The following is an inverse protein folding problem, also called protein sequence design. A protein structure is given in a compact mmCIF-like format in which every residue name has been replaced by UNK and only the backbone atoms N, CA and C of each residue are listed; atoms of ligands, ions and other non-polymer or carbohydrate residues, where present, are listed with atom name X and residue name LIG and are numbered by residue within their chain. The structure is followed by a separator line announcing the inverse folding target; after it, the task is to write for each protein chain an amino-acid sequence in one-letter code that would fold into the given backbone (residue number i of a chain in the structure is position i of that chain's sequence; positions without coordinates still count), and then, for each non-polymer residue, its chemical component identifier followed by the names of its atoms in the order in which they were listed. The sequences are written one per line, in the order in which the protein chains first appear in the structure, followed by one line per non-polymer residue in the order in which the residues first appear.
data_IF_068354880748
#
_entry.id   IF_068354880748
#
_cell.length_a   1.000
_cell.length_b   1.000
_cell.length_c   1.000
_cell.angle_alpha   90.00
_cell.angle_beta   90.00
_cell.angle_gamma   90.00
#
_symmetry.space_group_name_H-M   'P 1'
#
loop_
_entity.id
_entity.type
_entity.pdbx_description
1 polymer ?
#
# COMPACT_ATOMS: atom_id res chain seq x y z
N UNK A 1 -12.67 -8.73 0.37
CA UNK A 1 -13.04 -8.53 -1.26
C UNK A 1 -13.37 -7.39 -1.41
N UNK A 2 -13.35 -6.92 -2.82
CA UNK A 2 -13.52 -5.58 -3.72
C UNK A 2 -12.60 -4.39 -2.86
N UNK A 3 -11.68 -4.60 -2.02
CA UNK A 3 -10.90 -3.21 -1.62
C UNK A 3 -9.85 -3.16 -2.53
N UNK A 4 -9.27 -1.73 -2.92
CA UNK A 4 -7.90 -1.26 -3.18
C UNK A 4 -7.03 -1.39 -1.38
N UNK A 5 -6.26 -1.64 -1.54
CA UNK A 5 -4.84 -1.95 -0.72
C UNK A 5 -3.55 -1.67 -0.98
N UNK A 6 -2.83 -0.94 0.08
CA UNK A 6 -1.51 -0.38 0.01
C UNK A 6 -0.93 -1.32 0.82
N UNK A 7 0.50 -2.13 0.60
CA UNK A 7 1.37 -2.60 1.41
C UNK A 7 2.68 -1.82 1.67
N UNK A 8 3.19 -1.22 2.86
CA UNK A 8 4.29 -0.76 3.04
C UNK A 8 5.13 -1.46 3.41
N UNK A 9 6.76 -1.22 2.80
CA UNK A 9 7.81 -2.27 3.18
C UNK A 9 7.20 -3.80 2.37
N UNK A 10 6.90 -3.69 1.48
CA UNK A 10 6.70 -4.59 0.73
C UNK A 10 7.52 -6.24 0.26
N UNK A 11 8.57 -5.37 0.57
CA UNK A 11 9.46 -6.13 -0.59
C UNK A 11 9.13 -7.06 -1.89
N UNK A 12 8.91 -8.45 -1.70
CA UNK A 12 8.22 -8.83 -3.07
C UNK A 12 6.86 -8.53 -3.01
N UNK A 13 6.23 -8.77 -2.25
CA UNK A 13 4.80 -8.19 -1.64
C UNK A 13 3.82 -9.23 -1.59
N UNK A 14 4.39 -9.95 -0.91
CA UNK A 14 4.07 -11.48 -0.36
C UNK A 14 2.39 -11.08 0.07
N UNK A 15 2.09 -10.44 1.38
CA UNK A 15 1.03 -9.70 2.15
C UNK A 15 -0.11 -9.56 0.74
N UNK A 16 0.32 -8.62 -0.26
CA UNK A 16 -0.48 -7.46 -0.93
C UNK A 16 -0.24 -8.88 -2.35
N UNK A 17 -0.01 -9.57 -2.26
CA UNK A 17 -0.25 -10.59 -3.28
C UNK A 17 -1.37 -11.65 -3.28
N UNK A 18 -1.31 -11.28 -2.17
CA UNK A 18 -2.11 -12.83 -1.22
C UNK A 18 -3.43 -12.13 -1.23
N UNK A 19 -3.29 -10.71 -0.89
CA UNK A 19 -4.45 -9.82 -1.25
C UNK A 19 -5.21 -9.72 -2.43
N UNK A 20 -4.59 -9.70 -3.58
CA UNK A 20 -5.16 -10.14 -4.89
C UNK A 20 -5.85 -11.29 -4.91
N UNK A 21 -5.25 -12.63 -4.71
CA UNK A 21 -5.46 -13.69 -4.49
C UNK A 21 -7.09 -13.90 -3.67
N UNK A 22 -6.93 -12.89 -3.11
CA UNK A 22 -8.31 -12.94 -2.02
C UNK A 22 -9.86 -11.57 -2.59
N UNK A 23 -9.23 -11.11 -3.36
CA UNK A 23 -9.98 -10.59 -4.25
C UNK A 23 -10.34 -8.84 -4.47
N UNK A 24 -8.87 -8.24 -3.75
CA UNK A 24 -9.07 -7.61 -3.56
C UNK A 24 -9.22 -7.00 -5.00
N UNK A 25 -9.63 -5.39 -5.12
CA UNK A 25 -9.98 -4.71 -6.49
C UNK A 25 -8.52 -4.36 -7.04
N UNK A 26 -7.34 -3.79 -5.91
CA UNK A 26 -6.41 -3.28 -6.58
C UNK A 26 -5.48 -3.31 -5.42
N UNK A 27 -3.95 -3.66 -6.16
CA UNK A 27 -2.90 -3.72 -4.78
C UNK A 27 -1.67 -2.93 -5.38
N UNK A 28 -1.45 -2.44 -4.50
CA UNK A 28 -0.33 -1.17 -4.42
C UNK A 28 1.11 -1.49 -3.31
N UNK A 29 1.76 -2.31 -3.90
CA UNK A 29 3.44 -2.37 -3.51
C UNK A 29 4.01 -1.69 -3.51
N UNK A 30 4.65 -1.12 -1.80
CA UNK A 30 5.71 -0.50 -2.07
C UNK A 30 7.08 -0.41 -1.32
N UNK A 31 8.12 -0.12 -1.35
CA UNK A 31 9.22 -0.02 -0.77
C UNK A 31 10.36 1.03 -0.93
N UNK A 32 11.10 1.55 -0.24
CA UNK A 32 11.91 2.28 -0.35
C UNK A 32 13.57 1.25 -1.37
N UNK A 33 13.62 0.50 -1.52
CA UNK A 33 14.95 0.01 -1.92
C UNK A 33 14.37 -0.39 -3.46
N UNK A 34 14.98 1.07 -4.72
CA UNK A 34 14.94 1.07 -6.27
C UNK A 34 14.63 -0.93 -6.69
N UNK A 35 15.86 -1.04 -5.92
CA UNK A 35 16.06 -2.59 -6.62
C UNK A 35 15.20 -3.63 -6.13
N UNK A 36 14.57 -3.77 -5.03
CA UNK A 36 13.49 -4.77 -4.76
C UNK A 36 12.34 -4.43 -5.30
N UNK A 37 11.68 -2.46 -5.54
CA UNK A 37 10.93 -2.15 -6.59
C UNK A 37 10.66 -2.70 -7.82
N UNK A 38 12.02 -2.62 -8.25
CA UNK A 38 12.33 -3.65 -9.90
C UNK A 38 11.84 -4.91 -10.05
N UNK A 39 12.54 -5.37 -8.81
CA UNK A 39 12.25 -6.99 -9.00
C UNK A 39 10.68 -7.37 -9.54
N UNK A 40 10.08 -6.56 -8.02
CA UNK A 40 8.27 -6.98 -7.80
C UNK A 40 7.73 -5.89 -8.84
N UNK A 41 8.42 -4.69 -9.55
CA UNK A 41 7.94 -4.87 -10.79
C UNK A 41 8.19 -5.66 -12.02
N UNK A 42 8.27 -6.72 -12.54
CA UNK A 42 9.07 -7.92 -13.25
C UNK A 42 7.67 -8.82 -13.03
N UNK A 43 6.87 -8.72 -12.06
CA UNK A 43 5.87 -9.66 -11.28
C UNK A 43 4.68 -8.88 -11.16
N UNK A 44 4.49 -7.59 -11.54
CA UNK A 44 3.18 -6.81 -11.91
C UNK A 44 2.37 -7.80 -12.33
N UNK A 45 0.61 -7.45 -12.31
CA UNK A 45 -0.13 -7.64 -13.47
C UNK A 45 -0.91 -6.51 -13.35
N UNK A 46 -1.02 -6.42 -14.67
CA UNK A 46 -1.82 -5.16 -15.32
C UNK A 46 -3.09 -5.58 -15.73
N UNK A 47 -4.16 -4.38 -15.28
CA UNK A 47 -5.80 -5.14 -14.93
C UNK A 47 -6.17 -4.98 -17.16
N UNK A 48 -5.46 -6.00 -17.69
CA UNK A 48 -5.94 -6.42 -18.29
C UNK A 48 -7.73 -6.91 -18.44
N UNK A 49 -8.22 -6.35 -19.72
CA UNK A 49 -9.69 -6.38 -19.54
C UNK A 49 -10.37 -7.78 -19.49
N UNK A 50 -9.77 -8.86 -18.79
CA UNK A 50 -9.86 -10.58 -18.59
C UNK A 50 -10.06 -10.80 -17.10
N UNK A 51 -9.81 -9.86 -16.08
CA UNK A 51 -10.93 -9.64 -14.83
C UNK A 51 -9.60 -10.04 -13.75
N UNK A 52 -8.12 -10.11 -14.19
CA UNK A 52 -7.00 -9.89 -13.66
C UNK A 52 -7.18 -8.85 -13.01
N UNK A 53 -6.71 -9.07 -11.74
CA UNK A 53 -6.47 -7.96 -10.56
C UNK A 53 -5.48 -7.16 -10.53
N UNK A 54 -5.26 -5.79 -10.95
CA UNK A 54 -4.37 -4.96 -11.26
C UNK A 54 -3.17 -4.85 -9.32
N UNK A 55 -2.23 -5.44 -9.67
CA UNK A 55 -0.94 -5.48 -8.87
C UNK A 55 0.34 -4.46 -9.36
N UNK A 56 0.30 -3.48 -8.84
CA UNK A 56 1.70 -2.61 -8.93
C UNK A 56 2.67 -2.15 -8.12
N UNK A 57 3.78 -1.96 -8.93
CA UNK A 57 4.83 -1.80 -7.29
C UNK A 57 5.57 -0.81 -7.76
N UNK A 58 5.50 0.21 -6.55
CA UNK A 58 6.45 1.47 -6.70
C UNK A 58 7.26 1.85 -5.76
N UNK A 59 7.99 2.97 -5.99
CA UNK A 59 9.06 3.16 -4.67
C UNK A 59 8.06 4.35 -3.74
N UNK A 60 8.29 3.74 -2.64
CA UNK A 60 8.16 5.19 -1.54
C UNK A 60 8.85 4.93 -0.17
N UNK A 61 8.96 6.13 0.00
CA UNK A 61 10.40 6.36 1.05
C UNK A 61 9.33 7.14 2.25
N UNK A 62 9.45 6.79 3.26
CA UNK A 62 8.54 6.93 4.63
C UNK A 62 9.06 8.32 5.49
N UNK A 63 10.47 8.62 5.18
CA UNK A 63 11.67 9.10 6.12
C UNK A 63 10.94 10.52 5.19
N UNK A 64 10.56 10.57 4.17
CA UNK A 64 10.29 11.98 3.40
C UNK A 64 8.85 12.26 4.05
N UNK A 65 8.57 13.68 3.90
CA UNK A 65 7.75 13.87 5.12
C UNK A 65 6.46 14.33 3.64
N UNK A 66 5.46 15.20 4.44
CA UNK A 66 4.36 15.36 3.74
C UNK A 66 4.76 16.28 2.69
N UNK A 67 6.16 17.61 2.70
CA UNK A 67 6.87 18.61 2.58
C UNK A 67 7.71 17.75 0.93
N UNK A 68 7.50 16.89 0.79
CA UNK A 68 8.54 15.96 -0.01
C UNK A 68 7.66 15.67 -1.09
N UNK A 69 6.76 15.13 -0.99
CA UNK A 69 5.37 15.19 -2.01
C UNK A 69 5.34 16.89 -2.54
N UNK A 70 5.58 16.27 -3.65
CA UNK A 70 5.14 18.34 -4.41
C UNK A 70 3.98 18.27 -4.44
N UNK A 71 3.08 19.92 -4.46
CA UNK A 71 2.02 20.18 -3.98
C UNK A 71 0.94 19.18 -5.12
N UNK A 72 1.44 18.97 -6.04
CA UNK A 72 0.43 18.29 -6.93
C UNK A 72 0.12 16.56 -6.85
N UNK A 73 0.57 15.93 -6.39
CA UNK A 73 0.62 14.94 -5.78
C UNK A 73 -0.42 13.92 -5.05
N UNK A 74 -1.79 14.21 -5.56
CA UNK A 74 -2.60 13.56 -5.12
C UNK A 74 -2.36 12.46 -4.44
N UNK A 75 -2.50 11.98 -3.15
CA UNK A 75 -1.98 11.32 -2.30
C UNK A 75 -2.82 10.28 -2.20
N UNK A 76 -3.03 8.56 -3.08
CA UNK A 76 -3.60 7.96 -3.27
C UNK A 76 -4.31 7.64 -2.33
N UNK A 77 -5.46 6.94 -1.60
CA UNK A 77 -6.43 6.42 -0.50
C UNK A 77 -6.89 5.16 -0.55
N UNK A 78 -6.53 4.34 0.25
CA UNK A 78 -6.31 2.68 0.42
C UNK A 78 -7.37 2.14 1.55
N UNK A 79 -8.20 1.26 1.17
CA UNK A 79 -9.36 0.96 1.83
C UNK A 79 -8.60 -0.41 2.83
N UNK A 80 -7.09 -0.54 2.38
CA UNK A 80 -6.39 -1.30 3.57
C UNK A 80 -5.23 -1.13 3.48
N UNK A 81 -4.23 -0.87 4.97
CA UNK A 81 -3.19 -0.80 4.69
C UNK A 81 -2.50 -2.24 5.39
N UNK A 82 -1.69 -2.57 4.69
CA UNK A 82 -1.33 -3.74 5.47
C UNK A 82 0.76 -3.28 5.40
N UNK A 83 0.87 -3.83 6.60
CA UNK A 83 2.54 -3.72 6.88
C UNK A 83 3.29 -4.94 7.66
N UNK A 84 4.16 -5.80 7.19
CA UNK A 84 5.04 -7.05 7.47
C UNK A 84 6.14 -6.72 8.33
N UNK A 85 6.67 -7.13 9.50
CA UNK A 85 8.01 -6.97 10.10
C UNK A 85 8.56 -5.37 9.80
N UNK A 86 7.46 -4.23 9.87
CA UNK A 86 8.09 -3.06 9.43
C UNK A 86 8.56 -2.47 10.81
N UNK A 87 7.85 -3.26 11.80
CA UNK A 87 8.36 -2.30 12.70
C UNK A 87 9.64 -2.36 13.77
N UNK A 88 10.69 -2.43 13.38
CA UNK A 88 12.08 -3.08 13.61
C UNK A 88 13.08 -1.91 14.25
N UNK A 89 12.71 -0.54 13.56
CA UNK A 89 13.34 0.49 13.83
C UNK A 89 12.85 1.38 14.66
N UNK A 90 12.87 1.59 15.75
CA UNK A 90 11.63 2.89 16.59
C UNK A 90 12.39 4.13 15.51
N UNK A 91 13.24 4.61 15.13
CA UNK A 91 13.13 6.05 14.63
C UNK A 91 12.17 6.29 13.28
N UNK A 92 11.68 4.61 12.54
CA UNK A 92 11.26 4.78 11.33
C UNK A 92 9.46 4.55 12.02
N UNK A 93 8.98 4.16 13.27
CA UNK A 93 7.91 4.44 13.68
C UNK A 93 7.23 5.65 13.27
N UNK A 94 7.33 6.57 13.91
CA UNK A 94 6.62 7.77 13.62
C UNK A 94 6.58 8.50 12.19
N UNK A 95 7.38 8.22 11.15
CA UNK A 95 7.53 8.34 9.66
C UNK A 95 6.79 7.32 9.23
N UNK A 96 6.66 5.92 9.65
CA UNK A 96 6.08 5.11 8.88
C UNK A 96 4.31 5.01 10.01
N UNK A 97 4.15 5.31 10.62
CA UNK A 97 2.37 5.68 10.94
C UNK A 97 2.34 6.94 10.61
N UNK A 98 2.87 8.11 10.11
CA UNK A 98 2.27 9.54 9.57
C UNK A 98 2.12 8.55 8.15
N UNK A 99 2.48 7.88 6.66
CA UNK A 99 2.72 7.36 5.82
C UNK A 99 1.62 6.85 5.40
N UNK A 100 1.20 5.85 6.50
CA UNK A 100 -0.13 4.78 7.22
C UNK A 100 -1.45 5.83 6.93
N UNK A 101 -1.25 6.78 8.13
CA UNK A 101 -2.46 7.57 8.28
C UNK A 101 -2.74 8.58 6.80
N UNK A 102 -1.78 9.40 6.49
CA UNK A 102 -1.85 9.62 5.01
C UNK A 102 -2.18 8.95 4.18
N UNK A 103 -1.83 7.83 3.75
CA UNK A 103 -2.42 6.65 3.06
C UNK A 103 -4.37 6.03 2.83
N UNK A 104 -4.59 6.06 4.81
CA UNK A 104 -5.65 5.40 4.35
C UNK A 104 -6.95 6.08 4.47
N UNK A 105 -7.91 5.69 3.97
CA UNK A 105 -9.38 6.39 3.17
C UNK A 105 -9.71 6.30 4.98
N UNK A 106 -10.89 7.96 4.84
CA UNK A 106 -11.28 7.95 5.77
C UNK A 106 -13.10 7.00 5.45
N UNK A 107 -13.37 6.70 6.76
CA UNK A 107 -14.99 6.51 6.12
C UNK A 107 -15.71 7.29 5.97
N UNK A 108 -16.51 7.63 5.10
CA UNK A 108 -17.56 8.12 4.81
C UNK A 108 -19.06 7.92 5.80
N UNK A 109 -19.56 8.68 6.16
CA UNK A 109 -20.60 8.68 7.33
C UNK A 109 -21.95 8.15 6.60
N UNK A 110 -22.16 7.92 5.39
CA UNK A 110 -23.27 7.72 4.45
C UNK A 110 -22.60 5.85 4.19
N UNK A 111 -21.47 5.36 4.29
CA UNK A 111 -20.84 4.18 3.75
C UNK A 111 -20.87 3.58 4.60
N UNK A 112 -21.83 2.92 5.72
CA UNK A 112 -21.41 2.09 6.76
C UNK A 112 -20.28 0.68 6.81
N UNK A 113 -21.04 0.42 5.55
CA UNK A 113 -20.41 -1.27 5.46
C UNK A 113 -18.98 -1.25 4.69
N UNK A 114 -18.70 0.17 4.39
CA UNK A 114 -17.33 0.01 3.61
C UNK A 114 -16.09 -0.29 4.83
N UNK A 115 -15.52 -1.37 4.23
CA UNK A 115 -14.01 -1.89 5.25
C UNK A 115 -12.86 -0.34 5.19
N UNK A 116 -12.72 -0.10 6.21
CA UNK A 116 -11.44 0.70 6.15
C UNK A 116 -10.75 -0.09 7.13
N UNK A 117 -9.25 -0.21 7.28
CA UNK A 117 -8.31 -0.78 8.17
C UNK A 117 -7.09 -0.72 7.90
N UNK A 118 -6.35 -0.93 8.88
CA UNK A 118 -4.88 -1.27 8.81
C UNK A 118 -4.32 -2.42 9.54
N UNK A 119 -3.91 -3.52 9.35
CA UNK A 119 -3.22 -4.51 9.58
C UNK A 119 -1.55 -4.35 9.24
N UNK A 120 -1.17 -5.00 10.63
CA UNK A 120 0.40 -5.01 10.90
C UNK A 120 0.77 -5.90 11.56
N UNK A 121 1.84 -6.76 10.51
CA UNK A 121 1.64 -8.66 10.46
C UNK A 121 3.46 -8.05 11.18
N UNK A 122 3.48 -8.65 12.81
CA UNK A 122 4.67 -8.65 13.75
C UNK A 122 5.18 -9.80 13.55
#
# INVERSE_FOLDING_TARGET
EGCSVLELGSGLGLPGRVSAQRGARSVVLTDNDPDVVAASKSMDTNNDNDGTIGIQSRFLEWRDGPESDGEDQQQEKYDIILGADCAYYFFLLGPFMNTMQRSLATKDSKDDDKVVGTCLIV
#
